data_IF_557991232457
#
_entry.id   IF_557991232457
#
_cell.length_a   1.000
_cell.length_b   1.000
_cell.length_c   1.000
_cell.angle_alpha   90.00
_cell.angle_beta   90.00
_cell.angle_gamma   90.00
#
_symmetry.space_group_name_H-M   'P 1'
#
loop_
_entity.id
_entity.type
_entity.pdbx_description
1 polymer ?
#
# COMPACT_ATOMS: atom_id res chain seq x y z
N UNK A 1 -1.23 15.77 -5.06
CA UNK A 1 -1.39 14.68 -5.01
C UNK A 1 -2.35 14.89 -6.57
N UNK A 2 -2.35 13.70 -7.30
CA UNK A 2 -2.77 13.53 -8.34
C UNK A 2 -4.56 13.15 -8.19
N UNK A 3 -5.27 13.30 -9.11
CA UNK A 3 -6.78 12.75 -9.33
C UNK A 3 -6.92 11.18 -9.47
N UNK A 4 -6.39 10.42 -9.92
CA UNK A 4 -6.48 8.65 -9.87
C UNK A 4 -6.22 7.93 -7.99
N UNK A 5 -5.24 9.42 -7.07
CA UNK A 5 -5.08 8.73 -6.43
C UNK A 5 -5.93 8.97 -5.31
N UNK A 6 -6.76 10.53 -5.27
CA UNK A 6 -7.73 11.05 -4.70
C UNK A 6 -8.85 10.47 -4.97
N UNK A 7 -9.51 9.95 -6.44
CA UNK A 7 -10.26 8.80 -6.83
C UNK A 7 -10.64 7.50 -5.95
N UNK A 8 -9.25 6.97 -5.73
CA UNK A 8 -8.51 5.77 -5.15
C UNK A 8 -9.22 5.79 -3.69
N UNK A 9 -8.47 6.98 -2.69
CA UNK A 9 -8.84 7.26 -1.22
C UNK A 9 -10.29 7.38 -0.90
N UNK A 10 -11.11 7.80 -2.06
CA UNK A 10 -12.48 7.86 -1.99
C UNK A 10 -13.26 6.78 -1.84
N UNK A 11 -12.60 5.89 -3.07
CA UNK A 11 -13.31 4.56 -3.10
C UNK A 11 -13.25 3.73 -2.05
N UNK A 12 -12.36 3.42 -1.35
CA UNK A 12 -11.81 2.92 -0.29
C UNK A 12 -12.53 3.45 1.37
N UNK A 13 -13.19 4.83 1.05
CA UNK A 13 -13.83 5.08 2.08
C UNK A 13 -13.41 5.93 2.94
N UNK A 14 -11.69 6.33 2.47
CA UNK A 14 -11.32 7.48 3.24
C UNK A 14 -12.06 8.66 3.40
N UNK A 15 -12.11 9.10 4.67
CA UNK A 15 -12.97 10.54 5.32
C UNK A 15 -11.59 11.91 4.76
N UNK A 16 -12.47 12.84 4.80
CA UNK A 16 -11.54 14.14 4.48
C UNK A 16 -10.30 14.45 4.99
N UNK A 17 -10.50 13.84 6.98
CA UNK A 17 -9.21 14.22 7.73
C UNK A 17 -8.01 13.08 7.13
N UNK A 18 -8.10 11.96 6.94
CA UNK A 18 -7.49 11.14 6.19
C UNK A 18 -6.87 11.08 4.88
N UNK A 19 -7.85 11.99 3.94
CA UNK A 19 -6.99 12.27 2.60
C UNK A 19 -6.07 13.04 3.00
N UNK A 20 -6.93 14.16 3.67
CA UNK A 20 -5.61 15.46 3.87
C UNK A 20 -3.76 14.57 4.50
N UNK A 21 -4.22 13.53 5.05
CA UNK A 21 -3.28 13.25 6.36
C UNK A 21 -2.49 12.31 4.98
N UNK A 22 -2.90 11.81 3.84
CA UNK A 22 -2.29 10.91 2.87
C UNK A 22 -1.92 12.24 1.87
N UNK A 23 -2.33 13.45 1.58
CA UNK A 23 -1.89 14.30 0.76
C UNK A 23 -0.22 15.00 1.37
N UNK A 24 -0.78 15.18 2.75
CA UNK A 24 0.93 15.24 3.34
C UNK A 24 2.04 14.77 3.21
N UNK A 25 1.36 13.47 3.53
CA UNK A 25 2.65 12.47 3.31
C UNK A 25 3.22 11.80 1.62
N UNK A 26 1.97 12.09 0.71
CA UNK A 26 2.23 12.54 -0.65
C UNK A 26 3.29 13.43 -0.99
N UNK A 27 3.03 14.75 -0.84
CA UNK A 27 4.05 16.29 -0.53
C UNK A 27 4.96 15.52 0.16
N UNK A 28 5.35 14.93 1.33
CA UNK A 28 6.66 14.54 1.75
C UNK A 28 7.45 13.48 0.92
N UNK A 29 7.06 12.67 0.44
CA UNK A 29 7.46 11.30 -0.52
C UNK A 29 7.94 12.41 -1.99
N UNK A 30 7.01 12.82 -2.46
CA UNK A 30 7.26 13.68 -3.51
C UNK A 30 8.41 14.54 -3.82
N UNK A 31 8.71 15.41 -2.28
CA UNK A 31 9.91 15.96 -2.04
C UNK A 31 11.37 15.14 -1.61
N UNK A 32 10.67 14.04 -1.27
CA UNK A 32 12.68 13.41 -1.12
C UNK A 32 12.64 12.21 -2.59
N UNK A 33 11.60 11.60 -3.07
CA UNK A 33 11.55 10.69 -4.09
C UNK A 33 12.78 11.51 -5.12
N UNK A 34 13.67 10.68 -5.78
CA UNK A 34 13.49 11.10 -7.33
C UNK A 34 12.97 10.94 -8.20
N UNK A 35 12.26 10.01 -8.24
CA UNK A 35 11.26 9.69 -9.23
C UNK A 35 9.51 10.56 -9.37
N UNK A 36 9.23 10.46 -10.11
CA UNK A 36 7.60 10.57 -10.13
C UNK A 36 6.84 9.04 -9.17
N UNK A 37 6.06 9.32 -8.61
CA UNK A 37 5.30 8.80 -7.74
C UNK A 37 3.98 7.82 -8.42
N UNK A 38 3.92 7.09 -9.13
CA UNK A 38 3.06 6.56 -10.44
C UNK A 38 2.25 4.99 -9.31
N UNK A 39 2.37 4.98 -7.81
CA UNK A 39 1.28 4.16 -7.55
C UNK A 39 1.09 4.94 -5.97
N UNK A 40 -0.16 4.34 -5.26
CA UNK A 40 -0.31 4.72 -4.32
C UNK A 40 -1.38 3.53 -3.00
N UNK A 41 -1.30 3.24 -2.19
CA UNK A 41 -1.84 2.06 -1.54
C UNK A 41 -2.32 2.22 0.19
N UNK A 42 -3.51 1.91 0.55
CA UNK A 42 -3.55 2.19 1.86
C UNK A 42 -3.62 0.74 2.24
N UNK A 43 -2.35 0.80 3.48
CA UNK A 43 -2.49 -0.45 4.09
C UNK A 43 -3.71 -0.41 5.30
N UNK A 44 -4.66 -1.28 5.17
CA UNK A 44 -6.08 -0.72 6.54
C UNK A 44 -6.36 -2.63 6.82
N UNK A 45 -6.94 -2.75 7.68
CA UNK A 45 -7.85 -3.89 8.30
C UNK A 45 -9.08 -3.04 9.21
N UNK A 46 -9.97 -4.01 9.01
CA UNK A 46 -11.29 -4.01 9.69
C UNK A 46 -11.19 -4.51 11.03
N UNK A 47 -11.32 -3.68 12.38
CA UNK A 47 -11.47 -4.73 13.60
C UNK A 47 -12.63 -5.61 13.80
N UNK A 48 -12.52 -5.93 14.73
CA UNK A 48 -13.94 -6.67 15.21
C UNK A 48 -15.37 -5.97 15.28
N UNK A 49 -15.01 -5.00 16.09
CA UNK A 49 -16.15 -3.74 16.27
C UNK A 49 -16.75 -3.39 15.14
N UNK A 50 -16.05 -3.17 13.47
CA UNK A 50 -16.44 -3.29 12.42
C UNK A 50 -15.50 -1.54 11.64
N UNK A 51 -14.71 -1.06 12.74
CA UNK A 51 -14.14 0.19 12.39
C UNK A 51 -12.53 -0.25 12.04
N UNK A 52 -12.79 0.80 10.87
CA UNK A 52 -11.29 0.30 9.87
C UNK A 52 -10.37 1.35 10.29
N UNK A 53 -9.18 0.54 10.50
CA UNK A 53 -7.83 0.67 10.64
C UNK A 53 -6.99 1.24 9.90
N UNK A 54 -6.61 2.46 9.25
CA UNK A 54 -5.49 3.11 8.54
C UNK A 54 -3.80 2.84 9.31
N UNK A 55 -3.65 2.22 8.66
CA UNK A 55 -1.81 1.86 9.18
C UNK A 55 -1.31 2.34 8.57
N UNK A 56 -0.22 2.29 6.91
CA UNK A 56 0.11 2.36 6.45
C UNK A 56 -0.14 2.93 5.24
N UNK A 57 0.84 4.27 4.79
CA UNK A 57 0.34 4.52 3.47
C UNK A 57 1.78 4.18 1.90
N UNK A 58 1.31 3.19 1.33
CA UNK A 58 2.68 2.71 0.62
C UNK A 58 2.62 3.84 -0.71
N UNK A 59 3.90 4.38 -0.98
CA UNK A 59 3.97 4.82 -2.36
C UNK A 59 4.99 3.83 -3.46
N UNK A 60 4.81 3.93 -4.58
CA UNK A 60 5.39 3.22 -5.45
C UNK A 60 5.84 4.34 -6.76
N UNK A 61 7.14 4.49 -7.04
CA UNK A 61 7.76 4.67 -9.06
C UNK A 61 8.46 3.69 -9.11
N UNK A 62 9.12 3.73 -10.01
CA UNK A 62 9.44 2.87 -10.91
C UNK A 62 10.62 2.16 -10.28
N UNK A 63 11.68 2.85 -9.30
CA UNK A 63 12.18 2.10 -8.70
C UNK A 63 12.59 2.33 -7.20
N UNK A 64 11.48 3.23 -6.63
CA UNK A 64 11.70 3.21 -5.35
C UNK A 64 10.68 2.49 -4.72
N UNK A 65 10.03 1.65 -3.25
CA UNK A 65 9.03 2.62 -2.79
C UNK A 65 8.99 3.12 -1.31
N UNK A 66 7.81 3.78 -0.96
CA UNK A 66 8.35 4.75 0.38
C UNK A 66 6.95 4.24 0.76
N UNK A 67 7.39 4.14 2.27
CA UNK A 67 6.72 3.50 3.38
C UNK A 67 5.73 5.18 4.36
N UNK A 68 4.95 5.86 4.88
CA UNK A 68 4.51 6.67 5.49
C UNK A 68 3.86 5.63 6.61
N UNK A 69 4.64 5.04 7.49
CA UNK A 69 4.01 4.20 8.82
C UNK A 69 3.07 5.24 9.92
N UNK A 70 1.98 4.61 10.03
CA UNK A 70 1.51 4.78 11.27
C UNK A 70 0.68 6.40 10.61
N UNK A 71 0.47 6.86 9.46
CA UNK A 71 0.63 8.03 8.77
C UNK A 71 -0.73 8.90 9.01
N UNK A 72 -1.85 8.51 10.13
CA UNK A 72 -2.60 9.24 10.81
C UNK A 72 -2.46 9.45 12.08
N UNK A 73 -0.94 8.85 12.55
CA UNK A 73 -0.61 9.44 14.10
C UNK A 73 0.60 10.57 13.60
N UNK A 74 1.64 9.97 13.08
CA UNK A 74 2.94 11.03 12.74
C UNK A 74 3.26 10.72 11.42
N UNK A 75 4.54 11.74 10.90
CA UNK A 75 5.14 11.27 9.88
C UNK A 75 6.42 10.31 10.13
N UNK A 76 6.48 8.97 9.73
CA UNK A 76 7.74 8.43 9.89
C UNK A 76 7.49 7.78 8.51
N UNK A 77 8.37 8.45 7.40
CA UNK A 77 8.38 8.17 6.13
C UNK A 77 10.03 7.09 6.11
N UNK A 78 9.97 5.92 5.16
CA UNK A 78 10.89 4.94 5.02
C UNK A 78 11.04 5.16 3.11
N UNK A 79 12.48 4.78 3.03
CA UNK A 79 12.02 4.83 0.96
C UNK A 79 13.13 4.11 1.13
N UNK A 80 12.75 2.56 0.09
CA UNK A 80 13.83 2.35 -0.26
C UNK A 80 14.22 1.93 -1.61
N UNK A 81 15.07 1.77 -2.56
CA UNK A 81 15.39 0.66 -3.85
C UNK A 81 14.53 -0.25 -3.97
N UNK A 82 13.97 -1.07 -4.81
CA UNK A 82 12.94 -1.85 -4.69
C UNK A 82 13.42 -2.73 -6.04
N UNK A 83 13.83 -2.32 -7.16
CA UNK A 83 14.35 -2.75 -8.08
C UNK A 83 14.85 -4.08 -8.33
N UNK A 84 14.09 -5.15 -8.98
CA UNK A 84 14.88 -6.53 -8.59
C UNK A 84 15.58 -7.18 -7.20
N UNK A 85 14.76 -6.44 -6.28
CA UNK A 85 15.49 -6.92 -4.38
C UNK A 85 14.18 -7.44 -4.15
N UNK A 86 13.33 -8.21 -4.65
CA UNK A 86 12.11 -8.82 -3.77
C UNK A 86 12.61 -10.30 -4.13
N UNK A 87 13.14 -10.79 -2.24
CA UNK A 87 13.47 -11.95 -2.48
C UNK A 87 12.49 -12.97 -2.42
N UNK A 88 11.68 -12.78 -1.81
CA UNK A 88 10.24 -13.77 -1.38
C UNK A 88 9.14 -12.26 -1.27
N UNK A 89 7.85 -13.17 -1.74
CA UNK A 89 6.68 -12.79 -1.36
C UNK A 89 5.53 -13.78 -1.12
N UNK A 90 4.62 -13.69 -0.37
CA UNK A 90 3.80 -14.48 -0.24
C UNK A 90 2.63 -13.60 0.57
N UNK A 91 1.38 -14.44 0.10
CA UNK A 91 -0.16 -13.63 0.17
C UNK A 91 -1.00 -14.79 0.96
N UNK A 92 -1.23 -13.77 1.92
CA UNK A 92 -2.26 -14.77 3.24
C UNK A 92 -3.64 -14.20 2.67
N UNK A 93 -4.57 -14.92 2.64
CA UNK A 93 -6.07 -14.45 2.15
C UNK A 93 -7.29 -15.16 2.81
N UNK A 94 -8.36 -14.76 3.21
CA UNK A 94 -9.82 -14.81 3.59
C UNK A 94 -10.90 -14.46 2.99
N UNK A 95 -11.72 -15.25 2.22
CA UNK A 95 -13.11 -15.03 1.38
C UNK A 95 -12.61 -14.20 0.46
N UNK A 96 -11.33 -14.27 0.33
CA UNK A 96 -11.27 -13.47 -1.32
C UNK A 96 -10.37 -14.90 -2.62
N UNK A 97 -10.96 -14.34 -3.36
CA UNK A 97 -10.80 -15.59 -5.03
C UNK A 97 -9.60 -14.92 -5.56
N UNK A 98 -8.68 -13.99 -5.31
CA UNK A 98 -8.16 -13.36 -6.33
C UNK A 98 -8.68 -13.00 -7.62
N UNK A 99 -9.84 -12.73 -7.77
CA UNK A 99 -10.80 -12.39 -8.88
C UNK A 99 -11.23 -11.49 -8.52
N UNK A 100 -12.42 -10.86 -7.40
CA UNK A 100 -13.44 -9.73 -7.22
C UNK A 100 -13.63 -10.10 -5.66
N UNK A 101 -13.36 -8.90 -5.18
CA UNK A 101 -13.58 -8.73 -3.77
C UNK A 101 -15.05 -8.59 -2.81
N UNK A 102 -15.35 -8.75 -1.70
CA UNK A 102 -16.50 -8.86 -1.07
C UNK A 102 -16.27 -7.94 0.14
N UNK A 103 -17.17 -7.30 0.60
CA UNK A 103 -17.00 -7.07 2.20
C UNK A 103 -16.63 -7.93 3.10
N UNK A 104 -16.12 -9.17 3.05
CA UNK A 104 -15.71 -10.56 3.81
C UNK A 104 -14.32 -10.37 3.28
N UNK A 105 -13.66 -10.45 2.13
CA UNK A 105 -12.68 -10.20 1.60
C UNK A 105 -11.30 -9.39 2.78
N UNK A 106 -10.60 -10.25 2.82
CA UNK A 106 -9.14 -10.27 3.71
C UNK A 106 -8.01 -10.40 3.18
N UNK A 107 -6.43 -9.69 3.05
CA UNK A 107 -5.97 -10.35 2.02
C UNK A 107 -4.13 -9.55 2.64
N UNK A 108 -3.28 -10.31 3.02
CA UNK A 108 -2.21 -9.70 3.20
C UNK A 108 -1.02 -10.27 2.87
N UNK A 109 -0.03 -9.18 2.15
CA UNK A 109 0.94 -9.34 1.42
C UNK A 109 2.26 -9.55 2.43
N UNK A 110 3.34 -10.04 2.46
CA UNK A 110 4.17 -9.92 3.48
C UNK A 110 5.53 -9.81 1.97
N UNK A 111 6.35 -9.54 2.05
CA UNK A 111 7.63 -9.52 1.07
C UNK A 111 8.61 -8.90 2.03
N UNK A 112 9.76 -9.87 1.81
CA UNK A 112 11.22 -9.36 2.02
C UNK A 112 12.30 -9.45 0.73
N UNK A 113 12.96 -8.33 1.12
CA UNK A 113 14.06 -7.59 0.33
C UNK A 113 15.10 -8.16 0.39
N UNK A 114 16.32 -8.05 -0.71
CA UNK A 114 17.33 -9.03 -0.49
C UNK A 114 18.32 -8.82 0.76
N UNK A 115 17.83 -7.44 1.27
CA UNK A 115 18.83 -7.25 2.44
C UNK A 115 18.03 -7.62 3.82
N UNK A 116 17.35 -8.57 4.10
CA UNK A 116 16.77 -9.44 5.07
C UNK A 116 15.45 -7.75 5.28
N UNK A 117 15.53 -6.73 4.84
CA UNK A 117 14.01 -6.02 4.98
C UNK A 117 12.68 -6.54 4.39
N UNK A 118 11.73 -6.40 5.55
CA UNK A 118 10.53 -6.89 5.48
C UNK A 118 9.37 -6.13 5.77
N UNK A 119 8.51 -6.24 5.21
CA UNK A 119 7.02 -5.60 4.85
C UNK A 119 5.78 -6.18 4.50
N UNK A 120 5.03 -5.85 5.69
CA UNK A 120 3.59 -6.19 5.12
C UNK A 120 2.69 -5.07 5.04
N UNK A 121 1.83 -5.21 4.34
CA UNK A 121 0.60 -4.29 3.15
C UNK A 121 -0.66 -5.40 3.55
N UNK A 122 -1.64 -4.63 4.32
CA UNK A 122 -3.04 -5.40 4.48
C UNK A 122 -4.17 -4.64 3.89
N UNK A 123 -4.94 -5.68 3.72
CA UNK A 123 -6.51 -5.14 2.63
C UNK A 123 -7.57 -5.62 3.64
N UNK A 124 -8.50 -4.72 3.47
CA UNK A 124 -10.10 -5.08 3.66
C UNK A 124 -10.83 -4.77 2.45
N UNK A 125 -11.91 -5.71 2.62
CA UNK A 125 -13.24 -5.74 0.87
C UNK A 125 -12.48 -5.23 0.25
N UNK A 126 -13.06 -4.45 -0.74
CA UNK A 126 -12.77 -4.12 -2.37
C UNK A 126 -11.22 -3.27 -2.36
N UNK A 127 -10.40 -2.81 -1.04
CA UNK A 127 -8.97 -2.71 -1.51
C UNK A 127 -8.01 -4.50 -1.41
N UNK A 128 -8.46 -4.95 -1.31
CA UNK A 128 -8.06 -6.46 -1.48
C UNK A 128 -7.81 -6.43 -3.40
N UNK A 129 -8.84 -5.99 -3.99
CA UNK A 129 -8.49 -5.78 -5.54
C UNK A 129 -7.24 -4.81 -5.93
N UNK A 130 -7.24 -3.51 -5.17
CA UNK A 130 -6.42 -3.16 -5.23
C UNK A 130 -5.37 -3.66 -4.84
N UNK A 131 -4.86 -4.06 -3.88
CA UNK A 131 -3.67 -4.87 -3.16
C UNK A 131 -3.43 -6.11 -4.59
N UNK A 132 -4.03 -6.48 -5.12
CA UNK A 132 -3.60 -7.65 -6.26
C UNK A 132 -3.24 -6.50 -7.66
N UNK A 133 -3.61 -5.45 -8.22
CA UNK A 133 -3.14 -4.70 -9.07
C UNK A 133 -1.84 -3.95 -8.70
N UNK A 134 -1.69 -3.62 -7.12
CA UNK A 134 -0.43 -3.45 -6.53
C UNK A 134 0.92 -4.51 -6.62
N UNK A 135 0.65 -5.90 -6.30
CA UNK A 135 1.23 -7.06 -6.71
C UNK A 135 1.45 -7.47 -7.76
N UNK A 136 0.60 -7.38 -8.92
CA UNK A 136 0.92 -7.29 -10.19
C UNK A 136 2.16 -6.66 -10.99
N UNK A 137 1.69 -5.18 -10.11
CA UNK A 137 2.22 -3.95 -10.71
C UNK A 137 3.12 -3.72 -10.60
N UNK A 138 3.76 -3.78 -8.83
CA UNK A 138 5.08 -3.35 -8.58
C UNK A 138 6.04 -4.20 -8.06
N UNK A 139 5.32 -5.44 -7.03
CA UNK A 139 5.79 -6.77 -6.51
C UNK A 139 6.31 -7.91 -7.22
N UNK A 140 5.69 -8.49 -8.39
CA UNK A 140 5.51 -9.25 -9.23
C UNK A 140 7.35 -9.15 -10.37
N UNK A 141 6.96 -7.85 -10.87
CA UNK A 141 7.93 -7.25 -11.94
C UNK A 141 9.54 -7.01 -11.14
N UNK A 142 9.46 -6.69 -9.81
CA UNK A 142 10.91 -7.23 -8.86
C UNK A 142 11.03 -8.43 -8.06
N UNK A 143 10.59 -9.18 -8.63
CA UNK A 143 10.91 -10.52 -8.04
C UNK A 143 12.84 -10.77 -8.40
N UNK A 144 13.00 -11.22 -7.84
CA UNK A 144 14.81 -11.43 -8.08
C UNK A 144 14.21 -12.95 -8.36
N UNK A 145 14.73 -13.42 -9.78
CA UNK A 145 14.50 -14.59 -10.66
C UNK A 145 15.81 -15.13 -10.76
#
# INVERSE_FOLDING_TARGET
MNREFTDYLHNIGATGPIIDKAENAYKNCENICPEEIKGIFVSEYTEENGNRMYENLWFFSERYCMESKNFTQRDNIDITPYNKIIKRLFIEKKDYEFTEANAQSRAILHFVLHMGIDGTIKASGENCDHLLNIVKSYFIPNLLI
#
